data_IF_778264258019
#
_entry.id   IF_778264258019
#
_cell.length_a   1.000
_cell.length_b   1.000
_cell.length_c   1.000
_cell.angle_alpha   90.00
_cell.angle_beta   90.00
_cell.angle_gamma   90.00
#
_symmetry.space_group_name_H-M   'P 1'
#
loop_
_entity.id
_entity.type
_entity.pdbx_description
1 polymer ?
#
# COMPACT_ATOMS: atom_id res chain seq x y z
N UNK A 1 7.13 -2.59 25.49
CA UNK A 1 6.45 -2.52 24.68
C UNK A 1 5.61 -2.26 24.91
N UNK A 2 5.16 -2.08 24.75
CA UNK A 2 4.59 -1.73 24.32
C UNK A 2 3.24 -1.97 24.30
N UNK A 3 3.25 -1.44 24.65
CA UNK A 3 2.51 -1.93 24.36
C UNK A 3 2.05 -1.42 24.19
N UNK A 4 1.35 -0.53 24.34
CA UNK A 4 0.69 -0.69 23.86
C UNK A 4 0.41 -0.52 23.54
N UNK A 5 -0.03 0.07 23.42
CA UNK A 5 -0.35 0.23 22.79
C UNK A 5 -1.45 0.00 22.74
N UNK A 6 -1.53 0.47 22.74
CA UNK A 6 -2.08 -0.02 22.41
C UNK A 6 -3.62 0.29 22.38
N UNK A 7 -3.32 0.41 22.34
CA UNK A 7 -4.42 0.94 21.95
C UNK A 7 -4.88 1.18 21.19
N UNK A 8 -4.63 1.85 21.31
CA UNK A 8 -5.47 2.07 20.33
C UNK A 8 -5.67 2.20 19.91
N UNK A 9 -5.45 2.64 19.32
CA UNK A 9 -5.96 2.45 18.52
C UNK A 9 -6.30 1.81 17.69
N UNK A 10 -6.62 1.65 17.90
CA UNK A 10 -7.41 0.80 17.74
C UNK A 10 -8.06 0.79 16.95
N UNK A 11 -8.85 1.40 16.70
CA UNK A 11 -9.31 1.39 16.39
C UNK A 11 -9.80 1.63 14.91
N UNK A 12 -10.01 2.38 14.72
CA UNK A 12 -9.90 1.69 13.44
C UNK A 12 -10.19 1.03 12.74
N UNK A 13 -9.17 -0.01 13.29
CA UNK A 13 -9.44 -1.66 12.90
C UNK A 13 -10.37 -2.38 13.17
N UNK A 14 -11.61 -1.59 13.25
CA UNK A 14 -12.62 -2.78 13.51
C UNK A 14 -12.86 -3.15 11.98
N UNK A 15 -12.89 -2.52 10.92
CA UNK A 15 -13.37 -3.10 9.63
C UNK A 15 -12.56 -4.11 9.31
N UNK A 16 -11.75 -5.04 9.42
CA UNK A 16 -11.02 -6.34 8.56
C UNK A 16 -10.95 -6.96 9.29
N UNK A 17 -11.99 -7.05 10.44
CA UNK A 17 -11.21 -7.97 11.62
C UNK A 17 -10.98 -9.20 11.75
N UNK A 18 -11.41 -10.08 10.61
CA UNK A 18 -10.81 -11.56 10.53
C UNK A 18 -9.42 -11.08 9.82
N UNK A 19 -9.05 -10.40 8.62
CA UNK A 19 -8.11 -9.93 8.09
C UNK A 19 -7.00 -9.86 9.90
N UNK A 20 -7.59 -8.86 10.32
CA UNK A 20 -6.57 -8.14 11.57
C UNK A 20 -6.27 -9.56 12.20
N UNK A 21 -6.91 -10.35 12.66
CA UNK A 21 -6.08 -11.46 13.51
C UNK A 21 -5.26 -12.15 12.88
N UNK A 22 -5.25 -11.48 11.31
CA UNK A 22 -4.00 -12.95 10.79
C UNK A 22 -3.11 -12.11 10.91
N UNK A 23 -3.24 -10.96 10.70
CA UNK A 23 -1.60 -9.80 10.83
C UNK A 23 -1.02 -9.70 12.18
N UNK A 24 -1.99 -10.07 13.05
CA UNK A 24 -0.87 -10.20 14.25
C UNK A 24 -0.22 -11.16 14.65
N UNK A 25 -0.05 -11.88 13.99
CA UNK A 25 1.01 -13.43 13.92
C UNK A 25 2.22 -12.76 14.16
N UNK A 26 3.01 -13.41 15.03
CA UNK A 26 4.29 -12.76 15.37
C UNK A 26 4.91 -13.50 13.79
N UNK A 27 4.92 -13.90 12.72
CA UNK A 27 5.57 -14.52 11.66
C UNK A 27 4.35 -14.54 10.45
N UNK A 28 4.85 -13.89 9.59
CA UNK A 28 3.82 -13.88 8.39
C UNK A 28 4.53 -13.95 6.95
N UNK A 29 4.15 -15.72 6.74
CA UNK A 29 4.74 -15.67 5.37
C UNK A 29 3.93 -15.68 4.33
N UNK A 30 4.27 -14.72 2.96
CA UNK A 30 3.14 -14.41 2.10
C UNK A 30 3.49 -14.71 1.14
N UNK A 31 3.27 -14.97 -0.11
CA UNK A 31 3.79 -15.28 -1.68
C UNK A 31 3.05 -13.95 -2.23
N UNK A 32 4.18 -13.09 -2.46
CA UNK A 32 3.72 -11.56 -3.20
C UNK A 32 3.12 -11.97 -4.36
N UNK A 33 3.63 -12.88 -5.23
CA UNK A 33 3.47 -13.05 -7.02
C UNK A 33 1.66 -13.68 -6.65
N UNK A 34 1.28 -14.35 -5.53
CA UNK A 34 -0.01 -15.08 -5.68
C UNK A 34 -0.81 -13.71 -5.05
N UNK A 35 -0.56 -13.27 -4.22
CA UNK A 35 -1.52 -12.01 -3.68
C UNK A 35 -1.40 -11.18 -4.60
N UNK A 36 -0.53 -10.51 -5.66
CA UNK A 36 -0.48 -9.63 -6.95
C UNK A 36 -1.67 -10.27 -7.64
N UNK A 37 -1.11 -11.20 -7.94
CA UNK A 37 -2.62 -11.77 -8.98
C UNK A 37 -3.89 -12.05 -9.23
N UNK A 38 -4.24 -12.30 -7.38
CA UNK A 38 -5.25 -12.33 -6.95
C UNK A 38 -6.14 -11.01 -6.89
N UNK A 39 -5.38 -10.08 -6.55
CA UNK A 39 -5.59 -8.71 -6.45
C UNK A 39 -5.77 -7.66 -8.05
N UNK A 40 -4.58 -8.19 -9.04
CA UNK A 40 -5.17 -7.59 -9.85
C UNK A 40 -6.39 -7.80 -10.72
N UNK A 41 -6.41 -9.14 -10.56
CA UNK A 41 -7.70 -9.77 -10.71
C UNK A 41 -8.97 -9.07 -10.29
N UNK A 42 -9.48 -8.67 -9.34
CA UNK A 42 -10.14 -7.74 -8.28
C UNK A 42 -9.83 -6.33 -8.91
N UNK A 43 -9.07 -6.05 -8.80
CA UNK A 43 -8.80 -4.13 -9.75
C UNK A 43 -9.38 -3.77 -10.97
N UNK A 44 -9.27 -5.32 -11.69
CA UNK A 44 -9.86 -4.99 -13.45
C UNK A 44 -11.34 -5.02 -13.47
N UNK A 45 -12.09 -5.25 -12.47
CA UNK A 45 -13.69 -5.32 -12.54
C UNK A 45 -13.91 -3.95 -11.24
N UNK A 46 -12.70 -3.68 -10.69
CA UNK A 46 -13.31 -1.82 -10.27
C UNK A 46 -13.09 -0.93 -11.06
N UNK A 47 -13.90 -0.06 -10.95
CA UNK A 47 -14.76 0.96 -11.72
C UNK A 47 -13.08 2.24 -11.05
N UNK A 48 -12.32 1.81 -10.66
CA UNK A 48 -11.38 3.65 -10.22
C UNK A 48 -10.07 2.29 -10.82
N UNK A 49 -9.84 1.16 -10.76
CA UNK A 49 -9.15 0.64 -11.37
C UNK A 49 -8.45 0.57 -10.35
N UNK A 50 -8.22 0.25 -9.14
CA UNK A 50 -7.38 0.28 -7.85
C UNK A 50 -8.17 -0.54 -7.09
N UNK A 51 -7.16 -1.60 -6.15
CA UNK A 51 -7.53 -2.38 -5.32
C UNK A 51 -6.45 -2.31 -4.01
N UNK A 52 -6.89 -2.60 -3.00
CA UNK A 52 -5.70 -2.28 -1.77
C UNK A 52 -5.96 -3.87 -1.17
N UNK A 53 -4.98 -4.26 -0.48
CA UNK A 53 -5.21 -5.30 0.73
C UNK A 53 -3.98 -5.18 1.23
N UNK A 54 -4.58 -5.13 2.63
CA UNK A 54 -3.31 -4.93 4.01
C UNK A 54 -2.86 -5.91 4.22
N UNK A 55 -1.23 -6.54 4.11
CA UNK A 55 -0.70 -7.49 4.01
C UNK A 55 -0.13 -8.02 5.39
N UNK A 56 -0.29 -6.94 6.17
CA UNK A 56 0.52 -7.27 7.91
C UNK A 56 -0.09 -5.85 8.35
N UNK A 57 -0.60 -5.70 9.67
CA UNK A 57 -0.97 -4.78 10.37
C UNK A 57 -0.52 -4.79 11.72
N UNK A 58 0.36 -4.00 12.13
CA UNK A 58 0.92 -4.06 13.67
C UNK A 58 0.57 -1.99 13.48
N UNK A 59 0.46 -1.98 14.81
CA UNK A 59 0.48 -0.24 15.38
C UNK A 59 1.15 0.10 14.84
N UNK A 60 2.36 -0.07 14.57
CA UNK A 60 3.75 0.57 14.20
C UNK A 60 3.99 0.31 12.73
N UNK A 61 3.62 -0.59 12.64
CA UNK A 61 4.47 -1.49 10.85
C UNK A 61 3.47 -1.99 10.30
N UNK A 62 2.43 -1.70 8.83
CA UNK A 62 1.81 -2.14 7.54
C UNK A 62 2.51 -1.98 6.90
N UNK A 63 1.81 -3.06 5.60
CA UNK A 63 2.38 -3.52 4.81
C UNK A 63 1.05 -3.34 3.71
N UNK A 64 0.64 -2.95 2.89
CA UNK A 64 -0.09 -3.14 1.92
C UNK A 64 0.18 -2.72 0.58
N UNK A 65 -0.79 -4.08 -0.13
CA UNK A 65 0.13 -4.39 -1.35
C UNK A 65 -1.59 -3.28 -2.22
N UNK A 66 -0.42 -2.35 -3.25
CA UNK A 66 -1.95 -1.67 -3.90
C UNK A 66 -1.32 -2.37 -5.27
N UNK A 67 -2.87 -2.72 -6.31
CA UNK A 67 -2.93 -2.90 -7.74
C UNK A 67 -3.30 -1.44 -8.85
N UNK A 68 -3.00 -1.28 -9.46
CA UNK A 68 -3.62 -0.60 -10.41
C UNK A 68 -3.76 -0.69 -11.67
N UNK A 69 -4.42 -0.54 -12.08
CA UNK A 69 -4.90 -0.76 -14.09
C UNK A 69 -4.34 0.14 -15.19
N UNK A 70 -4.16 -0.11 -16.18
CA UNK A 70 -3.23 0.90 -16.28
C UNK A 70 -4.48 2.31 -16.84
N UNK A 71 -3.73 3.32 -16.66
CA UNK A 71 -4.30 4.66 -16.83
C UNK A 71 -5.13 5.27 -15.69
N UNK A 72 -5.13 4.00 -14.46
CA UNK A 72 -6.13 4.51 -13.41
C UNK A 72 -5.01 5.71 -12.37
N UNK A 73 -5.78 5.95 -11.58
CA UNK A 73 -5.03 7.16 -10.72
C UNK A 73 -5.37 7.55 -9.74
N UNK A 74 -4.77 7.55 -8.37
CA UNK A 74 -4.62 7.15 -7.23
C UNK A 74 -4.14 8.95 -6.96
N UNK A 75 -5.67 9.82 -6.27
CA UNK A 75 -5.52 11.01 -6.29
C UNK A 75 -4.83 11.60 -4.61
N UNK A 76 -4.38 12.87 -5.05
CA UNK A 76 -4.22 13.56 -3.74
C UNK A 76 -4.29 13.11 -2.64
N UNK A 77 -3.38 12.51 -1.80
CA UNK A 77 -3.35 12.37 -0.71
C UNK A 77 -2.29 12.41 0.42
N UNK A 78 -2.03 12.16 1.57
CA UNK A 78 -1.02 11.98 2.55
C UNK A 78 -1.54 11.27 3.83
N UNK A 79 -0.29 10.94 4.54
CA UNK A 79 -0.56 9.99 5.58
C UNK A 79 0.28 10.82 6.98
N UNK A 80 -0.20 10.64 8.30
CA UNK A 80 0.88 10.60 8.95
C UNK A 80 2.18 9.68 9.36
N UNK A 81 1.93 8.47 8.19
CA UNK A 81 3.00 7.92 9.04
C UNK A 81 4.21 7.81 7.79
N UNK A 82 5.09 7.65 7.98
CA UNK A 82 5.99 7.31 6.64
C UNK A 82 6.10 6.14 5.97
N UNK A 83 6.17 6.37 4.81
CA UNK A 83 5.77 5.82 3.88
C UNK A 83 7.56 5.24 2.85
N UNK A 84 7.33 4.03 2.68
CA UNK A 84 8.14 3.61 1.77
C UNK A 84 7.06 3.09 0.61
N UNK A 85 7.10 3.58 -0.84
CA UNK A 85 6.60 2.71 -1.68
C UNK A 85 7.82 1.77 -2.61
N UNK A 86 7.33 0.86 -3.14
CA UNK A 86 8.09 -0.49 -3.67
C UNK A 86 7.56 -0.71 -4.94
N UNK A 87 7.73 -0.42 -6.20
CA UNK A 87 7.11 -1.57 -6.99
C UNK A 87 7.59 -2.69 -7.26
N UNK A 88 6.91 -3.89 -7.86
CA UNK A 88 6.98 -4.82 -7.64
C UNK A 88 6.94 -5.17 -9.18
N UNK A 89 5.67 -4.94 -10.17
CA UNK A 89 5.30 -4.39 -11.05
C UNK A 89 5.11 -3.48 -12.03
N UNK A 90 5.22 -3.20 -13.51
CA UNK A 90 4.47 -2.34 -14.45
C UNK A 90 5.29 -0.79 -14.23
N UNK A 91 4.57 0.44 -14.07
CA UNK A 91 5.09 1.36 -14.40
C UNK A 91 4.61 2.40 -14.03
N UNK A 92 4.69 3.05 -12.51
CA UNK A 92 4.47 4.29 -12.17
C UNK A 92 4.67 5.57 -12.06
N UNK A 93 3.66 6.49 -12.04
CA UNK A 93 4.63 7.78 -12.35
C UNK A 93 4.00 8.63 -10.81
N UNK A 94 4.92 8.75 -9.74
CA UNK A 94 4.42 9.27 -8.39
C UNK A 94 4.90 10.69 -8.61
N UNK A 95 3.97 12.15 -7.90
CA UNK A 95 3.95 12.99 -8.21
C UNK A 95 4.00 13.36 -6.87
N UNK A 96 4.78 14.90 -6.55
CA UNK A 96 4.61 15.54 -5.34
C UNK A 96 4.83 16.94 -5.90
N UNK A 97 5.02 17.70 -4.71
CA UNK A 97 4.94 18.94 -4.90
C UNK A 97 6.44 19.45 -5.57
N UNK A 98 7.21 18.61 -5.65
CA UNK A 98 8.70 18.88 -6.04
C UNK A 98 8.98 17.86 -7.27
N UNK A 99 8.20 17.77 -7.75
CA UNK A 99 7.72 16.96 -9.07
C UNK A 99 7.56 15.42 -9.54
N UNK A 100 7.87 15.27 -10.51
CA UNK A 100 7.25 13.77 -10.91
C UNK A 100 8.23 12.61 -10.96
N UNK A 101 8.04 11.39 -10.49
CA UNK A 101 9.27 10.41 -11.00
C UNK A 101 8.54 9.14 -11.56
N UNK A 102 9.20 8.67 -12.06
CA UNK A 102 8.75 7.44 -12.60
C UNK A 102 9.38 6.16 -11.87
N UNK A 103 8.62 5.21 -11.64
CA UNK A 103 9.37 4.37 -10.33
C UNK A 103 8.94 2.72 -11.54
N UNK A 104 9.99 1.94 -11.45
CA UNK A 104 9.98 0.42 -12.12
C UNK A 104 10.12 -0.48 -11.26
N UNK A 105 9.80 -1.64 -11.75
CA UNK A 105 10.19 -2.74 -10.72
C UNK A 105 11.32 -2.74 -10.16
N UNK A 106 11.55 -2.83 -9.16
CA UNK A 106 12.90 -2.87 -8.10
C UNK A 106 12.83 -1.37 -7.48
N UNK A 107 12.67 -0.33 -8.18
CA UNK A 107 12.70 1.23 -7.18
C UNK A 107 11.63 1.13 -6.53
N UNK A 108 12.30 2.52 -5.23
CA UNK A 108 11.59 2.46 -4.33
C UNK A 108 11.53 4.07 -4.02
N UNK A 109 10.73 4.96 -3.48
CA UNK A 109 10.79 5.97 -2.68
C UNK A 109 10.22 5.77 -1.52
N UNK A 110 10.69 7.07 -1.14
CA UNK A 110 10.41 6.77 0.68
C UNK A 110 9.65 8.54 0.95
N UNK A 111 8.76 8.69 1.72
CA UNK A 111 8.30 9.98 2.01
C UNK A 111 8.01 10.36 3.34
N UNK A 112 8.31 11.30 3.62
CA UNK A 112 7.98 12.20 5.99
C UNK A 112 6.69 11.88 5.81
N UNK A 113 6.24 11.69 6.89
CA UNK A 113 4.72 12.14 6.74
C UNK A 113 4.62 13.32 6.61
N UNK A 114 3.25 13.47 6.00
CA UNK A 114 2.14 14.64 5.66
C UNK A 114 2.39 15.03 4.44
N UNK A 115 3.33 14.80 3.46
CA UNK A 115 4.00 14.77 1.95
C UNK A 115 2.66 14.00 1.14
N UNK A 116 2.23 15.76 0.68
CA UNK A 116 0.79 14.81 -0.40
C UNK A 116 1.58 14.41 -1.84
N UNK A 117 1.14 13.23 -2.01
CA UNK A 117 1.28 12.42 -3.02
C UNK A 117 0.21 12.10 -4.22
N UNK A 118 0.39 12.03 -5.27
CA UNK A 118 -0.79 10.52 -6.07
C UNK A 118 0.48 9.97 -6.91
N UNK A 119 -0.43 8.91 -7.52
CA UNK A 119 -0.02 8.05 -8.29
C UNK A 119 -0.74 7.95 -9.75
N UNK A 120 -0.16 7.96 -10.80
CA UNK A 120 -0.59 7.37 -12.12
C UNK A 120 -0.01 6.14 -12.56
N UNK A 121 -0.86 4.89 -13.03
CA UNK A 121 -0.34 3.69 -13.23
C UNK A 121 -0.65 3.87 -15.03
N UNK A 122 0.90 4.22 -15.34
CA UNK A 122 1.11 3.99 -16.64
C UNK A 122 0.67 2.46 -17.56
N UNK A 123 1.13 1.43 -16.53
CA UNK A 123 0.77 0.31 -17.17
C UNK A 123 0.24 -0.55 -15.65
N UNK A 124 0.21 -1.39 -16.07
CA UNK A 124 -0.86 -2.33 -15.02
C UNK A 124 -0.04 -2.93 -13.94
N UNK A 125 0.17 -2.32 -13.05
CA UNK A 125 1.08 -1.90 -11.46
C UNK A 125 0.95 -2.71 -10.30
N UNK A 126 1.79 -3.04 -9.77
CA UNK A 126 1.85 -3.89 -7.69
C UNK A 126 2.80 -2.96 -7.63
N UNK A 127 2.36 -2.35 -5.76
CA UNK A 127 3.48 -1.71 -5.23
C UNK A 127 3.26 -2.24 -4.11
N UNK A 128 4.39 -1.99 -2.75
CA UNK A 128 4.16 -2.61 -1.48
C UNK A 128 4.15 -0.86 -1.01
N UNK A 129 3.43 -0.65 -0.22
CA UNK A 129 3.35 0.65 0.74
C UNK A 129 3.72 -0.11 2.44
N UNK A 130 5.07 0.37 2.50
CA UNK A 130 5.20 0.05 3.89
C UNK A 130 5.22 1.25 4.54
N UNK A 131 4.15 1.44 5.95
CA UNK A 131 4.26 2.39 6.67
C UNK A 131 4.58 2.65 8.12
N UNK A 132 4.98 3.08 8.42
CA UNK A 132 5.91 3.12 9.84
C UNK A 132 5.77 4.39 10.85
#
# INVERSE_FOLDING_TARGET
>A
MTEVSEKPKLMDEKQNDTKDAQTQADLNHIDLNQEITGLQAEASSEESGRKSKMLVKHPEFRIVLITMRTGSRWEDHKTNARICLHVLRGDIRFHTANGAFDLRPGQLITLAPGVVHSVDAVEESAFLLTLS
#
